data_IF_110894307810
#
_entry.id   IF_110894307810
#
_cell.length_a   1.000
_cell.length_b   1.000
_cell.length_c   1.000
_cell.angle_alpha   90.00
_cell.angle_beta   90.00
_cell.angle_gamma   90.00
#
_symmetry.space_group_name_H-M   'P 1'
#
loop_
_entity.id
_entity.type
_entity.pdbx_description
1 polymer ?
#
# COMPACT_ATOMS: atom_id res chain seq x y z
N UNK A 1 30.90 -21.45 1.41
CA UNK A 1 30.47 -21.14 2.86
C UNK A 1 30.02 -19.95 2.23
N UNK A 2 28.51 -19.58 2.08
CA UNK A 2 28.13 -18.29 2.25
C UNK A 2 27.97 -17.48 3.48
N UNK A 3 28.42 -16.22 4.06
CA UNK A 3 28.09 -15.18 4.41
C UNK A 3 27.00 -15.07 4.84
N UNK A 4 26.12 -15.58 5.89
CA UNK A 4 25.18 -14.79 6.62
C UNK A 4 25.24 -13.15 6.35
N UNK A 5 24.50 -12.44 5.32
CA UNK A 5 24.32 -10.75 5.79
C UNK A 5 23.57 -10.61 6.72
N UNK A 6 24.11 -10.86 8.30
CA UNK A 6 23.99 -10.35 9.32
C UNK A 6 22.87 -8.71 9.28
N UNK A 7 22.07 -8.61 8.72
CA UNK A 7 21.15 -7.18 8.86
C UNK A 7 20.71 -7.69 10.24
N UNK A 8 21.19 -7.29 10.78
CA UNK A 8 20.33 -6.69 12.28
C UNK A 8 19.03 -6.18 11.82
N UNK A 9 18.04 -6.53 12.24
CA UNK A 9 16.83 -6.04 12.43
C UNK A 9 16.87 -5.03 13.50
N UNK A 10 16.93 -3.76 13.13
CA UNK A 10 16.17 -2.78 13.92
C UNK A 10 15.25 -2.87 14.44
N UNK A 11 14.83 -3.22 16.20
CA UNK A 11 13.44 -2.91 16.49
C UNK A 11 12.71 -1.84 15.75
N UNK A 12 11.11 -2.16 15.42
CA UNK A 12 10.88 -0.92 14.68
C UNK A 12 10.58 0.35 15.93
N UNK A 13 11.19 1.31 15.16
CA UNK A 13 11.18 2.86 15.76
C UNK A 13 9.36 3.04 16.36
N UNK A 14 9.08 3.64 17.60
CA UNK A 14 7.98 3.61 18.06
C UNK A 14 7.11 4.78 17.13
N UNK A 15 7.21 4.95 15.81
CA UNK A 15 7.10 5.73 15.37
C UNK A 15 5.61 6.13 15.18
N UNK A 16 4.99 7.14 15.36
CA UNK A 16 3.35 7.35 15.36
C UNK A 16 3.16 6.90 13.44
N UNK A 17 2.75 6.12 13.47
CA UNK A 17 2.03 5.34 11.94
C UNK A 17 1.01 6.49 11.27
N UNK A 18 1.41 7.43 10.47
CA UNK A 18 0.05 8.31 9.76
C UNK A 18 0.35 7.72 8.54
N UNK A 19 -0.88 7.49 8.00
CA UNK A 19 -2.03 7.65 6.77
C UNK A 19 -2.57 8.63 6.50
N UNK A 20 -1.76 9.17 5.19
CA UNK A 20 -2.71 10.91 4.98
C UNK A 20 -3.69 10.82 3.67
N UNK A 21 -4.96 11.30 3.43
CA UNK A 21 -5.76 10.97 2.59
C UNK A 21 -6.02 12.28 1.88
N UNK A 22 -5.91 12.29 0.74
CA UNK A 22 -6.63 13.77 -0.38
C UNK A 22 -7.74 13.35 -1.02
N UNK A 23 -8.33 13.99 -1.32
CA UNK A 23 -9.79 13.79 -2.17
C UNK A 23 -10.08 14.97 -3.57
N UNK A 24 -10.20 14.65 -4.28
CA UNK A 24 -10.87 15.58 -5.34
C UNK A 24 -11.48 15.13 -6.54
N UNK A 25 -12.24 15.84 -7.34
CA UNK A 25 -12.92 15.47 -8.67
C UNK A 25 -11.93 14.48 -9.88
N UNK A 26 -13.18 13.39 -10.64
CA UNK A 26 -12.46 12.62 -11.35
C UNK A 26 -10.85 13.17 -12.28
N UNK A 27 -11.39 14.30 -12.79
CA UNK A 27 -10.08 15.13 -13.47
C UNK A 27 -8.98 15.40 -12.74
N UNK A 28 -8.89 16.15 -11.20
CA UNK A 28 -8.00 16.19 -10.63
C UNK A 28 -7.22 15.70 -10.25
N UNK A 29 -7.53 14.34 -10.10
CA UNK A 29 -7.00 12.98 -9.55
C UNK A 29 -5.21 13.42 -9.69
N UNK A 30 -4.37 13.82 -10.47
CA UNK A 30 -3.19 13.60 -10.45
C UNK A 30 -2.88 14.96 -9.76
N UNK A 31 -3.11 15.74 -10.11
CA UNK A 31 -3.01 17.03 -9.40
C UNK A 31 -2.73 16.91 -7.39
N UNK A 32 -4.08 16.50 -6.96
CA UNK A 32 -4.50 15.46 -6.01
C UNK A 32 -3.27 14.97 -5.28
N UNK A 33 -2.48 13.70 -5.89
CA UNK A 33 -1.73 12.70 -5.98
C UNK A 33 -0.75 13.76 -5.99
N UNK A 34 -0.20 14.63 -6.93
CA UNK A 34 0.91 15.24 -6.68
C UNK A 34 1.16 16.24 -5.50
N UNK A 35 -0.03 16.85 -4.83
CA UNK A 35 -0.29 17.42 -4.07
C UNK A 35 0.02 16.88 -2.72
N UNK A 36 -0.44 15.36 -3.00
CA UNK A 36 -0.52 14.71 -1.80
C UNK A 36 1.23 13.95 -1.72
N UNK A 37 1.56 13.56 -2.90
CA UNK A 37 2.76 13.50 -2.39
C UNK A 37 3.78 14.38 -1.73
N UNK A 38 3.59 15.74 -2.49
CA UNK A 38 4.62 17.29 -1.70
C UNK A 38 4.01 17.23 -0.92
N UNK A 39 2.49 17.54 0.25
CA UNK A 39 2.64 18.04 1.36
C UNK A 39 3.08 16.69 2.52
N UNK A 40 3.13 15.45 2.07
CA UNK A 40 3.92 14.65 3.15
C UNK A 40 5.32 14.10 2.64
N UNK A 41 5.51 14.37 1.66
CA UNK A 41 7.10 14.41 1.49
C UNK A 41 7.78 15.92 1.74
N UNK A 42 6.70 16.94 2.31
CA UNK A 42 6.96 18.25 2.30
C UNK A 42 8.56 18.39 3.17
N UNK A 43 9.47 19.30 2.20
CA UNK A 43 10.89 19.45 2.84
C UNK A 43 11.80 18.34 3.32
N UNK A 44 12.77 17.87 1.86
CA UNK A 44 14.11 17.46 2.14
C UNK A 44 14.14 16.07 2.60
N UNK A 45 13.28 15.38 2.93
CA UNK A 45 13.42 14.20 3.84
C UNK A 45 14.09 12.79 2.87
N UNK A 46 14.92 13.05 2.86
CA UNK A 46 15.92 11.06 2.33
C UNK A 46 14.78 10.33 1.40
N UNK A 47 14.91 10.66 0.31
CA UNK A 47 14.44 9.79 -0.98
C UNK A 47 16.13 9.29 -0.85
N UNK A 48 15.95 8.00 -1.27
CA UNK A 48 17.11 7.29 -1.75
C UNK A 48 17.64 7.67 -2.88
N UNK A 49 18.87 7.39 -3.27
CA UNK A 49 19.27 7.80 -4.48
C UNK A 49 18.58 6.94 -6.13
N UNK A 50 18.09 5.75 -5.37
CA UNK A 50 17.08 4.82 -5.97
C UNK A 50 15.97 4.51 -5.71
N UNK A 51 14.91 5.09 -6.35
CA UNK A 51 13.45 4.57 -5.70
C UNK A 51 12.84 3.77 -6.62
N UNK A 52 12.77 2.23 -6.52
CA UNK A 52 11.95 1.43 -7.35
C UNK A 52 10.38 1.46 -7.18
N UNK A 53 9.86 1.77 -8.27
CA UNK A 53 8.45 1.93 -8.16
C UNK A 53 7.67 1.05 -8.57
N UNK A 54 6.75 0.43 -7.79
CA UNK A 54 6.00 -0.80 -7.97
C UNK A 54 4.30 -0.54 -8.62
N UNK A 55 3.93 -0.88 -9.96
CA UNK A 55 2.67 -0.33 -9.83
C UNK A 55 1.57 -1.74 -10.34
N UNK A 56 0.46 -1.91 -9.95
CA UNK A 56 -0.38 -2.97 -10.29
C UNK A 56 -1.11 -2.81 -11.47
N UNK A 57 -1.62 -3.51 -12.24
CA UNK A 57 -2.50 -3.68 -13.30
C UNK A 57 -3.50 -3.07 -13.69
N UNK A 58 -4.47 -2.10 -13.09
CA UNK A 58 -5.19 -1.07 -13.69
C UNK A 58 -4.60 -0.19 -14.43
N UNK A 59 -6.05 0.17 -15.76
CA UNK A 59 -4.73 1.40 -16.16
C UNK A 59 -4.64 2.60 -15.17
N UNK A 60 -5.39 3.05 -14.22
CA UNK A 60 -5.66 4.11 -13.08
C UNK A 60 -4.54 3.62 -12.49
N UNK A 61 -4.29 2.38 -12.01
CA UNK A 61 -3.10 2.45 -11.32
C UNK A 61 -1.84 2.48 -12.04
N UNK A 62 -1.73 1.84 -12.93
CA UNK A 62 -0.70 2.76 -13.87
C UNK A 62 -0.19 4.31 -14.41
N UNK A 63 -1.89 4.79 -14.31
CA UNK A 63 -1.36 6.01 -14.66
C UNK A 63 -1.23 7.00 -12.93
N UNK A 64 -1.15 6.53 -11.92
CA UNK A 64 -0.97 6.63 -10.84
C UNK A 64 0.75 6.63 -10.09
N UNK A 65 1.22 5.31 -10.83
CA UNK A 65 2.46 4.84 -10.86
C UNK A 65 3.13 5.35 -11.20
N UNK A 66 2.89 5.70 -12.94
CA UNK A 66 3.73 6.80 -13.95
C UNK A 66 3.74 8.10 -13.71
N UNK A 67 2.78 9.00 -12.55
CA UNK A 67 2.64 10.27 -12.56
C UNK A 67 3.63 9.85 -10.86
N UNK A 68 3.80 9.26 -10.25
CA UNK A 68 4.70 9.06 -8.71
C UNK A 68 6.11 8.84 -9.47
N UNK A 69 6.07 7.56 -10.68
CA UNK A 69 7.52 8.02 -11.07
C UNK A 69 8.06 8.96 -11.66
N UNK A 70 6.90 9.71 -12.35
CA UNK A 70 7.79 11.04 -12.81
C UNK A 70 8.43 12.09 -12.00
N UNK A 71 7.17 12.19 -10.41
CA UNK A 71 7.89 13.31 -9.52
C UNK A 71 9.24 13.04 -8.92
N UNK A 72 9.30 11.34 -8.92
CA UNK A 72 10.71 10.96 -8.17
C UNK A 72 12.04 11.29 -9.63
N UNK A 73 11.07 11.08 -10.68
CA UNK A 73 12.22 11.60 -11.83
C UNK A 73 12.48 12.89 -12.04
N UNK A 74 11.98 13.72 -11.50
CA UNK A 74 11.86 15.55 -11.67
C UNK A 74 13.11 15.43 -9.97
N UNK A 75 12.50 14.63 -8.72
CA UNK A 75 13.46 15.03 -8.21
C UNK A 75 15.14 14.69 -8.21
N UNK A 76 15.50 14.39 -9.71
CA UNK A 76 17.01 13.34 -9.72
C UNK A 76 17.02 11.55 -9.20
N UNK A 77 15.55 11.19 -8.97
CA UNK A 77 16.03 9.70 -8.44
C UNK A 77 15.73 9.17 -10.07
N UNK A 78 16.53 7.82 -9.74
CA UNK A 78 16.65 6.76 -10.95
C UNK A 78 15.45 5.89 -10.39
N UNK A 79 13.92 5.55 -11.72
CA UNK A 79 13.62 4.91 -11.08
C UNK A 79 12.70 4.05 -11.95
N UNK A 80 12.68 2.51 -11.57
CA UNK A 80 12.04 1.22 -12.38
C UNK A 80 10.66 1.23 -12.42
N UNK A 81 10.17 1.00 -12.94
CA UNK A 81 8.89 0.39 -12.89
C UNK A 81 8.22 -1.04 -13.22
N UNK A 82 7.86 -1.38 -12.37
CA UNK A 82 7.62 -3.12 -12.03
C UNK A 82 6.17 -3.20 -12.30
N UNK A 83 5.37 -3.97 -13.85
CA UNK A 83 4.35 -4.56 -13.45
C UNK A 83 4.53 -6.56 -13.12
N UNK A 84 3.04 -6.70 -12.65
CA UNK A 84 3.20 -7.87 -12.24
C UNK A 84 2.66 -8.75 -13.23
N UNK A 85 2.20 -7.87 -14.70
CA UNK A 85 1.82 -8.83 -15.68
C UNK A 85 3.04 -9.53 -16.72
N UNK A 86 4.23 -9.07 -16.70
CA UNK A 86 5.28 -9.40 -17.55
C UNK A 86 5.62 -10.95 -16.88
N UNK A 87 4.62 -11.72 -15.79
CA UNK A 87 5.17 -12.94 -15.53
C UNK A 87 4.03 -13.72 -15.74
N UNK A 88 3.46 -14.01 -17.32
CA UNK A 88 2.39 -14.99 -17.75
C UNK A 88 2.13 -15.96 -16.92
N UNK A 89 1.46 -16.74 -16.03
CA UNK A 89 1.50 -17.65 -14.95
C UNK A 89 1.35 -19.26 -15.65
N UNK A 90 1.47 -19.34 -17.23
CA UNK A 90 1.65 -20.46 -17.60
C UNK A 90 3.16 -20.26 -18.34
N UNK A 91 3.56 -19.26 -18.84
CA UNK A 91 5.04 -18.88 -19.42
C UNK A 91 5.83 -18.93 -18.14
N UNK A 92 5.71 -18.52 -17.03
CA UNK A 92 6.38 -18.62 -16.36
C UNK A 92 6.94 -19.93 -15.54
N UNK A 93 6.04 -20.13 -15.20
CA UNK A 93 5.74 -21.93 -14.60
C UNK A 93 6.69 -22.93 -15.27
N UNK A 94 6.96 -22.39 -16.66
CA UNK A 94 7.67 -23.53 -18.09
C UNK A 94 8.80 -23.12 -18.21
N UNK A 95 8.79 -21.69 -18.53
CA UNK A 95 10.36 -21.17 -18.82
C UNK A 95 11.59 -21.20 -17.99
N UNK A 96 11.07 -21.16 -16.38
CA UNK A 96 12.03 -21.34 -15.74
C UNK A 96 12.70 -20.23 -15.46
N UNK A 97 11.86 -19.06 -15.44
CA UNK A 97 12.29 -17.66 -15.86
C UNK A 97 13.70 -17.39 -14.80
N UNK A 98 14.55 -16.85 -16.47
CA UNK A 98 16.61 -17.05 -15.58
C UNK A 98 16.00 -17.45 -14.21
N UNK A 99 16.72 -18.19 -13.39
CA UNK A 99 16.98 -18.84 -11.60
C UNK A 99 17.43 -17.59 -10.96
N UNK A 100 18.22 -16.68 -12.11
CA UNK A 100 18.83 -15.41 -11.75
C UNK A 100 18.45 -13.96 -11.38
N UNK A 101 17.18 -14.36 -12.29
CA UNK A 101 15.97 -12.99 -11.93
C UNK A 101 15.09 -13.08 -10.30
N UNK A 102 15.13 -14.43 -10.14
CA UNK A 102 14.41 -14.65 -8.53
C UNK A 102 15.71 -14.68 -7.09
N UNK A 103 15.18 -14.45 -6.33
CA UNK A 103 15.61 -14.12 -5.17
C UNK A 103 14.91 -15.09 -3.98
N UNK A 104 15.53 -15.74 -3.20
CA UNK A 104 14.14 -16.36 -2.01
C UNK A 104 15.01 -15.57 -0.71
N UNK A 105 13.81 -15.21 -0.20
CA UNK A 105 13.81 -14.48 0.96
C UNK A 105 13.35 -15.63 1.90
N UNK A 106 13.55 -16.00 3.04
CA UNK A 106 13.31 -16.50 4.25
C UNK A 106 12.56 -16.12 5.03
N UNK A 107 11.24 -16.03 5.52
CA UNK A 107 10.41 -15.55 6.28
C UNK A 107 9.79 -16.31 7.11
N UNK A 108 9.96 -17.71 7.77
CA UNK A 108 10.18 -18.65 8.82
C UNK A 108 10.43 -17.68 10.14
N UNK A 109 12.09 -17.01 10.24
CA UNK A 109 12.62 -16.61 11.28
C UNK A 109 11.61 -15.51 11.84
N UNK A 110 10.93 -15.00 10.99
CA UNK A 110 9.87 -13.63 11.03
C UNK A 110 8.33 -14.62 11.88
N UNK A 111 7.98 -15.50 11.95
CA UNK A 111 6.98 -16.29 12.55
C UNK A 111 6.18 -16.89 11.59
N UNK A 112 6.36 -16.62 10.42
CA UNK A 112 5.49 -17.18 8.67
C UNK A 112 5.33 -18.09 8.92
N UNK A 113 4.58 -18.97 8.18
CA UNK A 113 3.99 -20.24 8.12
C UNK A 113 4.38 -21.10 7.09
N UNK A 114 5.04 -19.76 6.04
CA UNK A 114 5.87 -20.57 4.99
C UNK A 114 7.30 -20.34 5.16
N UNK A 115 8.15 -21.32 4.36
CA UNK A 115 9.39 -21.11 5.02
C UNK A 115 10.28 -20.09 4.25
N UNK A 116 9.91 -19.67 2.98
CA UNK A 116 10.35 -18.93 2.23
C UNK A 116 9.63 -18.41 0.95
N UNK A 117 9.88 -17.34 0.53
CA UNK A 117 8.95 -16.08 -0.54
C UNK A 117 10.15 -16.20 -1.79
N UNK A 118 10.04 -17.05 -2.49
CA UNK A 118 10.49 -16.24 -4.36
C UNK A 118 10.14 -14.74 -4.52
N UNK A 119 10.61 -13.99 -4.76
CA UNK A 119 10.70 -12.39 -4.94
C UNK A 119 11.67 -12.04 -6.39
N UNK A 120 10.88 -11.26 -7.20
CA UNK A 120 12.07 -10.90 -8.48
C UNK A 120 12.98 -10.13 -7.53
N UNK A 121 14.55 -10.30 -7.97
CA UNK A 121 15.96 -9.85 -7.87
C UNK A 121 15.65 -7.88 -7.40
N UNK A 122 15.26 -7.58 -8.26
CA UNK A 122 15.06 -6.18 -8.42
C UNK A 122 13.91 -5.93 -6.56
N UNK A 123 13.43 -6.48 -6.86
CA UNK A 123 12.42 -6.00 -5.42
C UNK A 123 13.63 -6.32 -4.18
N UNK A 124 13.87 -7.77 -4.22
CA UNK A 124 15.05 -7.72 -3.05
C UNK A 124 16.17 -6.90 -2.90
N UNK A 125 16.09 -6.62 -4.11
CA UNK A 125 17.60 -5.46 -3.96
C UNK A 125 17.53 -4.23 -4.01
N UNK A 126 15.74 -3.83 -4.02
CA UNK A 126 15.65 -2.41 -4.22
C UNK A 126 15.80 -2.22 -2.24
N UNK A 127 16.38 -1.28 -1.83
CA UNK A 127 16.48 -0.49 -0.44
C UNK A 127 15.42 -0.17 -0.31
N UNK A 128 13.98 0.18 -0.69
CA UNK A 128 13.07 0.21 -0.40
C UNK A 128 11.84 0.63 -1.46
N UNK A 129 11.21 0.20 -2.08
CA UNK A 129 10.52 -0.22 -3.08
C UNK A 129 9.08 0.34 -2.08
N UNK A 130 8.98 1.01 -3.45
CA UNK A 130 7.38 2.09 -3.51
C UNK A 130 6.44 1.26 -4.06
N UNK A 131 5.35 1.33 -3.58
CA UNK A 131 4.23 0.55 -3.86
C UNK A 131 2.59 1.53 -4.44
N UNK A 132 2.33 1.06 -5.29
CA UNK A 132 1.09 1.97 -5.55
C UNK A 132 -0.20 0.77 -6.26
N UNK A 133 -1.18 0.68 -5.44
CA UNK A 133 -2.36 -0.01 -5.13
C UNK A 133 -3.58 0.85 -5.48
N UNK A 134 -4.71 0.34 -6.23
CA UNK A 134 -5.95 0.83 -6.62
C UNK A 134 -6.89 0.22 -5.26
N UNK A 135 -7.35 0.92 -4.41
CA UNK A 135 -8.86 0.64 -4.14
C UNK A 135 -9.54 0.27 -5.32
N UNK A 136 -10.29 -0.74 -5.69
CA UNK A 136 -10.99 -1.45 -6.65
C UNK A 136 -12.32 -1.45 -6.28
N UNK A 137 -13.32 -1.19 -7.45
CA UNK A 137 -14.52 -1.13 -7.20
C UNK A 137 -15.31 -2.49 -6.35
N UNK A 138 -16.32 -2.47 -6.09
CA UNK A 138 -17.11 -3.96 -5.41
C UNK A 138 -16.74 -5.14 -6.24
N UNK A 139 -16.73 -4.81 -7.42
CA UNK A 139 -16.97 -6.00 -8.23
C UNK A 139 -15.43 -6.73 -8.65
N UNK A 140 -14.50 -5.86 -8.13
CA UNK A 140 -12.99 -5.91 -8.42
C UNK A 140 -11.88 -5.89 -7.28
N UNK A 141 -12.71 -6.75 -5.96
CA UNK A 141 -11.43 -6.61 -4.82
C UNK A 141 -10.08 -7.18 -5.65
N UNK A 142 -9.59 -5.99 -5.86
CA UNK A 142 -8.49 -6.39 -6.02
C UNK A 142 -7.25 -6.36 -4.82
N UNK A 143 -5.86 -6.94 -4.89
CA UNK A 143 -5.11 -7.14 -3.78
C UNK A 143 -4.85 -5.62 -3.05
N UNK A 144 -5.00 -5.37 -1.75
CA UNK A 144 -5.08 -4.20 -0.98
C UNK A 144 -3.38 -4.18 -0.89
N UNK A 145 -3.08 -3.32 0.48
CA UNK A 145 -1.12 -3.82 0.43
C UNK A 145 -0.37 -4.62 0.65
N UNK A 146 -1.09 -5.34 1.54
CA UNK A 146 -1.10 -6.96 1.82
C UNK A 146 -0.85 -7.73 1.00
N UNK A 147 -2.33 -8.22 0.47
CA UNK A 147 -2.42 -8.78 -1.29
C UNK A 147 -1.17 -8.50 -2.15
N UNK A 148 -0.58 -7.35 -2.50
CA UNK A 148 -0.13 -6.63 -3.22
C UNK A 148 1.56 -7.74 -3.49
N UNK A 149 1.50 -7.94 -2.36
CA UNK A 149 3.19 -9.04 -2.24
C UNK A 149 2.89 -9.47 -2.97
N UNK A 150 1.87 -10.85 -3.14
CA UNK A 150 1.54 -12.25 -3.52
C UNK A 150 1.49 -12.29 -5.22
N UNK A 151 1.45 -10.72 -5.87
CA UNK A 151 1.28 -10.33 -6.82
C UNK A 151 2.52 -10.68 -7.57
N UNK A 152 3.38 -10.07 -7.03
CA UNK A 152 5.05 -10.50 -7.49
C UNK A 152 5.68 -11.28 -7.19
N UNK A 153 5.19 -11.95 -6.30
CA UNK A 153 5.73 -13.30 -5.83
C UNK A 153 5.84 -14.52 -7.03
N UNK A 154 6.65 -15.15 -6.83
CA UNK A 154 7.03 -16.18 -7.71
C UNK A 154 5.08 -16.95 -7.94
N UNK A 155 5.17 -17.59 -9.50
CA UNK A 155 3.69 -17.89 -9.94
C UNK A 155 2.98 -18.78 -9.44
N UNK A 156 3.99 -19.73 -8.93
CA UNK A 156 3.48 -20.57 -7.37
C UNK A 156 2.58 -19.90 -6.56
N UNK A 157 2.77 -18.85 -6.16
CA UNK A 157 2.52 -17.71 -4.98
C UNK A 157 1.20 -17.61 -5.06
N UNK A 158 1.80 -16.51 -6.62
CA UNK A 158 0.64 -15.93 -7.01
C UNK A 158 -0.78 -17.01 -7.98
N UNK A 159 -0.38 -18.07 -7.91
CA UNK A 159 -1.45 -19.09 -7.87
C UNK A 159 -2.29 -19.48 -6.87
N UNK A 160 -1.28 -19.96 -5.61
CA UNK A 160 -1.89 -20.48 -4.41
C UNK A 160 -2.75 -18.91 -3.55
N UNK A 161 -2.35 -17.61 -3.96
CA UNK A 161 -3.11 -16.31 -3.06
C UNK A 161 -4.45 -16.47 -4.26
N UNK A 162 -4.25 -16.62 -5.33
CA UNK A 162 -5.38 -16.65 -6.14
C UNK A 162 -6.92 -17.58 -5.85
N UNK A 163 -5.96 -18.64 -5.41
CA UNK A 163 -7.07 -19.98 -4.89
C UNK A 163 -7.32 -19.67 -3.77
N UNK A 164 -6.74 -19.25 -2.89
CA UNK A 164 -7.32 -19.37 -1.79
C UNK A 164 -7.96 -17.73 -1.33
N UNK A 165 -7.76 -16.97 -2.45
CA UNK A 165 -8.53 -15.75 -2.36
C UNK A 165 -8.20 -14.54 -1.63
N UNK A 166 -8.31 -13.21 -1.60
CA UNK A 166 -7.76 -12.10 -1.34
C UNK A 166 -7.96 -12.13 0.44
N UNK A 167 -8.48 -12.72 1.21
CA UNK A 167 -8.63 -12.84 2.78
C UNK A 167 -7.86 -14.06 2.92
N UNK A 168 -6.76 -14.68 2.79
CA UNK A 168 -6.23 -15.65 3.13
C UNK A 168 -5.72 -15.15 4.10
N UNK A 169 -4.55 -15.86 4.96
CA UNK A 169 -4.24 -15.12 5.67
C UNK A 169 -2.20 -15.49 5.40
N UNK A 170 -2.14 -16.29 4.52
CA UNK A 170 -0.93 -16.61 3.96
C UNK A 170 -0.25 -15.59 3.24
N UNK A 171 -1.22 -14.70 2.72
CA UNK A 171 -1.09 -13.48 1.51
C UNK A 171 -0.40 -12.50 2.82
N UNK A 172 -0.66 -12.47 4.06
CA UNK A 172 0.68 -11.68 4.94
C UNK A 172 1.46 -12.50 5.17
N UNK A 173 2.02 -14.28 5.66
CA UNK A 173 2.81 -14.65 4.93
C UNK A 173 4.17 -13.87 3.79
N UNK A 174 3.59 -14.07 2.54
CA UNK A 174 4.34 -13.67 2.19
C UNK A 174 4.67 -12.29 1.84
N UNK A 175 4.05 -11.06 2.13
CA UNK A 175 3.93 -9.82 2.59
C UNK A 175 5.51 -9.57 3.31
N UNK A 176 5.69 -10.34 4.46
CA UNK A 176 7.25 -10.31 5.42
C UNK A 176 7.93 -10.60 4.39
N UNK A 177 8.00 -10.85 2.99
CA UNK A 177 8.99 -10.82 2.07
C UNK A 177 9.41 -9.53 1.35
N UNK A 178 8.53 -8.81 1.67
CA UNK A 178 8.82 -7.38 1.35
C UNK A 178 8.94 -5.95 2.81
N UNK A 179 9.58 -5.15 1.61
CA UNK A 179 9.73 -3.79 2.73
C UNK A 179 9.48 -2.81 2.52
N UNK A 180 8.38 -2.35 2.11
CA UNK A 180 8.06 -1.53 1.50
C UNK A 180 8.58 -0.27 1.99
N UNK A 181 9.41 0.84 0.87
CA UNK A 181 9.23 2.29 1.27
C UNK A 181 7.86 3.30 1.78
N UNK A 182 7.02 3.53 0.64
CA UNK A 182 5.97 3.76 0.82
C UNK A 182 4.87 2.78 0.06
N UNK A 183 3.70 3.25 0.52
CA UNK A 183 2.26 2.55 -0.49
C UNK A 183 1.76 3.45 -0.46
N UNK A 184 1.33 3.84 -1.41
CA UNK A 184 0.38 4.88 -2.15
C UNK A 184 -0.73 3.91 -2.84
N UNK A 185 -2.19 4.23 -2.17
CA UNK A 185 -3.45 3.64 -2.65
C UNK A 185 -4.17 4.94 -3.25
N UNK A 186 -4.65 4.40 -4.29
CA UNK A 186 -5.83 5.42 -5.14
C UNK A 186 -7.42 4.88 -5.42
N UNK A 187 -8.10 5.68 -5.16
CA UNK A 187 -9.12 5.07 -5.53
C UNK A 187 -10.34 6.31 -5.81
N UNK A 188 -11.70 6.05 -5.50
CA UNK A 188 -12.73 7.27 -5.47
C UNK A 188 -13.78 6.50 -4.86
N UNK A 189 -14.24 7.24 -3.97
CA UNK A 189 -15.88 7.11 -3.27
C UNK A 189 -16.69 8.52 -4.07
N UNK A 190 -16.98 8.30 -4.76
CA UNK A 190 -18.12 9.27 -5.17
C UNK A 190 -18.87 10.37 -4.20
N UNK A 191 -18.68 11.72 -4.74
CA UNK A 191 -17.77 12.31 -5.58
C UNK A 191 -16.37 12.16 -5.60
N UNK A 192 -16.15 11.96 -4.54
CA UNK A 192 -14.15 12.15 -4.15
C UNK A 192 -13.60 10.96 -4.59
N UNK A 193 -12.10 11.15 -5.21
CA UNK A 193 -11.77 10.33 -5.87
C UNK A 193 -10.22 11.07 -4.44
N UNK A 194 -9.31 9.56 -4.20
CA UNK A 194 -8.91 9.48 -3.03
C UNK A 194 -7.49 9.28 -3.20
N UNK A 195 -6.30 9.79 -2.27
CA UNK A 195 -4.97 9.18 -2.46
C UNK A 195 -4.79 8.96 -1.22
N UNK A 196 -4.39 7.73 -0.46
CA UNK A 196 -3.36 7.75 0.16
C UNK A 196 -2.12 7.17 0.19
N UNK A 197 -1.73 7.52 1.31
CA UNK A 197 -0.25 7.13 1.43
C UNK A 197 0.38 6.93 3.00
N UNK A 198 1.30 6.05 3.32
CA UNK A 198 1.76 5.71 4.74
C UNK A 198 3.22 4.69 4.16
N UNK A 199 3.87 4.27 5.31
CA UNK A 199 4.79 3.25 4.80
C UNK A 199 4.23 2.43 6.01
N UNK A 200 3.46 1.87 6.58
CA UNK A 200 2.78 1.07 7.20
C UNK A 200 1.96 0.04 6.19
N UNK A 201 2.29 -1.36 6.22
CA UNK A 201 1.32 -2.01 5.19
C UNK A 201 -0.06 -2.43 6.28
N UNK A 202 0.01 -2.52 7.37
CA UNK A 202 -1.40 -3.04 8.35
C UNK A 202 -2.24 -1.74 8.17
N UNK A 203 -1.39 0.03 8.34
CA UNK A 203 -2.46 1.15 7.95
C UNK A 203 -2.93 1.16 6.88
N UNK A 204 -1.93 0.96 6.10
CA UNK A 204 -2.47 0.99 4.42
C UNK A 204 -3.82 0.50 3.86
N UNK A 205 -3.56 -1.18 4.40
CA UNK A 205 -4.61 -2.39 4.43
C UNK A 205 -6.12 -1.97 4.90
N UNK A 206 -6.16 -1.43 6.14
CA UNK A 206 -7.00 -0.77 7.17
C UNK A 206 -7.46 0.00 6.63
N UNK A 207 -6.54 1.11 5.66
CA UNK A 207 -7.29 2.47 4.79
C UNK A 207 -8.21 1.88 3.70
N UNK A 208 -7.47 1.16 2.85
CA UNK A 208 -7.83 0.58 1.96
C UNK A 208 -9.30 -0.55 2.07
N UNK A 209 -9.39 -1.03 2.98
CA UNK A 209 -10.53 -2.08 3.42
C UNK A 209 -11.56 -0.81 3.90
N UNK A 210 -11.34 0.36 4.63
CA UNK A 210 -12.36 0.66 5.21
C UNK A 210 -12.80 2.01 3.94
N UNK A 211 -12.06 2.30 2.84
CA UNK A 211 -12.46 3.20 1.40
C UNK A 211 -13.22 2.32 0.95
N UNK A 212 -12.82 0.51 1.01
CA UNK A 212 -13.93 -0.27 0.33
C UNK A 212 -15.09 -0.39 0.19
N UNK A 213 -15.28 -0.26 1.92
CA UNK A 213 -16.71 -0.16 2.54
C UNK A 213 -17.31 1.14 2.08
N UNK A 214 -16.71 2.11 2.25
CA UNK A 214 -17.60 3.20 1.52
C UNK A 214 -18.08 3.30 0.62
N UNK A 215 -17.34 2.82 -0.20
CA UNK A 215 -17.33 2.01 -2.11
C UNK A 215 -18.86 1.30 -2.13
N UNK A 216 -19.44 0.13 -1.09
CA UNK A 216 -20.04 -1.11 -1.02
C UNK A 216 -21.10 -0.55 -0.14
N UNK A 217 -22.75 -0.52 -0.99
CA UNK A 217 -23.84 -0.10 -0.48
C UNK A 217 -24.52 -1.22 0.66
N UNK A 218 -23.62 -2.18 1.01
CA UNK A 218 -24.28 -3.32 1.89
C UNK A 218 -23.22 -3.14 3.27
N UNK A 219 -23.82 -2.89 4.07
CA UNK A 219 -22.92 -2.48 5.44
C UNK A 219 -23.42 -3.73 6.42
N UNK A 220 -24.53 -4.28 6.05
CA UNK A 220 -24.59 -4.72 7.00
C UNK A 220 -24.07 -6.40 7.68
N UNK A 221 -22.98 -7.03 6.93
CA UNK A 221 -22.59 -8.26 7.91
C UNK A 221 -21.07 -8.27 7.31
N UNK A 222 -20.50 -7.20 6.77
CA UNK A 222 -18.75 -7.34 6.64
C UNK A 222 -18.20 -7.45 8.07
N UNK A 223 -17.10 -7.99 8.90
CA UNK A 223 -16.71 -7.98 9.86
C UNK A 223 -16.15 -6.85 10.06
N UNK A 224 -15.47 -5.88 11.32
CA UNK A 224 -14.38 -4.83 11.19
C UNK A 224 -13.25 -5.37 10.36
N UNK A 225 -12.92 -3.66 10.39
CA UNK A 225 -11.21 -3.95 9.39
C UNK A 225 -10.45 -4.61 10.30
N UNK A 226 -10.34 -4.50 11.56
CA UNK A 226 -9.42 -5.24 11.98
C UNK A 226 -10.00 -6.83 12.18
N UNK A 227 -10.55 -7.28 12.14
CA UNK A 227 -11.60 -8.44 12.56
C UNK A 227 -10.90 -8.68 11.15
N UNK A 228 -10.43 -8.64 9.82
CA UNK A 228 -9.83 -8.73 8.69
C UNK A 228 -9.04 -9.90 8.77
N UNK A 229 -8.94 -11.57 8.26
CA UNK A 229 -8.04 -12.54 9.10
C UNK A 229 -6.77 -11.64 8.07
N UNK A 230 -7.09 -11.16 6.99
CA UNK A 230 -5.21 -10.69 6.60
C UNK A 230 -4.96 -9.88 7.04
N UNK A 231 -5.60 -8.87 7.98
CA UNK A 231 -5.17 -7.66 8.92
C UNK A 231 -4.75 -8.39 10.40
N UNK A 232 -5.05 -9.16 10.83
CA UNK A 232 -5.13 -10.18 12.48
C UNK A 232 -4.20 -10.87 12.31
N UNK A 233 -3.34 -11.74 11.12
CA UNK A 233 -2.22 -12.19 10.80
C UNK A 233 -1.47 -11.58 10.90
N UNK A 234 -1.36 -10.31 9.71
CA UNK A 234 -0.33 -9.08 9.62
C UNK A 234 -0.01 -8.57 11.18
N UNK A 235 -0.70 -8.41 11.71
CA UNK A 235 -0.24 -8.18 13.58
C UNK A 235 0.55 -8.98 13.90
N UNK A 236 -0.30 -10.52 14.12
CA UNK A 236 0.45 -11.21 14.58
C UNK A 236 2.35 -11.64 13.97
N UNK A 237 2.02 -11.28 12.52
CA UNK A 237 3.44 -10.91 12.75
C UNK A 237 4.50 -9.67 12.21
N UNK A 238 3.66 -8.83 13.23
CA UNK A 238 4.44 -7.82 13.40
C UNK A 238 4.64 -6.50 12.16
N UNK A 239 4.00 -6.68 11.13
CA UNK A 239 4.28 -6.41 9.81
C UNK A 239 4.01 -4.76 9.67
N UNK A 240 3.50 -4.32 11.22
CA UNK A 240 3.39 -2.85 11.01
C UNK A 240 2.15 -2.61 12.46
N UNK A 241 1.55 -1.89 12.38
CA UNK A 241 0.65 -1.03 13.21
C UNK A 241 -0.25 -2.48 14.07
N UNK A 242 0.26 -2.83 15.31
CA UNK A 242 -0.61 -3.54 16.63
C UNK A 242 -1.95 -2.90 16.79
N UNK A 243 -2.36 -2.08 17.41
CA UNK A 243 -3.37 -1.51 17.70
C UNK A 243 -3.57 -0.11 17.23
N UNK A 244 -5.31 0.29 16.85
CA UNK A 244 -5.93 1.17 16.51
C UNK A 244 -4.77 2.77 16.91
N UNK A 245 -5.22 2.74 18.62
CA UNK A 245 -4.20 4.02 19.30
C UNK A 245 -2.78 4.34 18.99
N UNK A 246 -2.18 3.18 18.02
CA UNK A 246 -0.81 3.78 17.73
C UNK A 246 -1.41 4.08 15.86
N UNK A 247 -2.52 4.28 15.37
CA UNK A 247 -2.55 5.33 14.24
C UNK A 247 -2.62 6.70 14.00
N UNK A 248 -2.07 7.05 13.31
CA UNK A 248 -2.53 8.16 13.02
C UNK A 248 -3.31 8.76 11.75
N UNK A 249 -4.04 9.38 11.64
CA UNK A 249 -5.11 9.78 10.03
C UNK A 249 -4.71 11.35 9.78
N UNK A 250 -3.52 12.09 8.82
CA UNK A 250 -3.71 12.78 8.60
C UNK A 250 -4.87 12.95 7.19
N UNK A 251 -5.94 13.74 7.24
CA UNK A 251 -6.31 13.89 6.02
C UNK A 251 -6.30 15.66 5.52
N UNK A 252 -6.21 16.02 4.74
CA UNK A 252 -6.75 17.27 3.72
C UNK A 252 -7.09 17.25 2.31
N UNK A 253 -7.73 18.26 2.58
CA UNK A 253 -8.84 18.74 0.93
C UNK A 253 -8.19 19.54 0.09
N UNK A 254 -8.01 19.16 -1.42
CA UNK A 254 -6.84 19.51 -2.22
C UNK A 254 -7.75 20.44 -3.23
N UNK A 255 -8.81 20.56 -3.01
CA UNK A 255 -9.52 20.93 -4.62
C UNK A 255 -9.79 22.80 -3.71
N UNK A 256 -10.40 23.79 -4.52
CA UNK A 256 -11.08 24.63 -4.63
C UNK A 256 -12.79 24.70 -5.06
N UNK A 257 -13.90 24.48 -4.40
CA UNK A 257 -15.18 24.51 -4.73
C UNK A 257 -15.81 23.23 -4.82
N UNK A 258 -15.28 22.40 -3.99
CA UNK A 258 -16.55 21.04 -3.36
C UNK A 258 -16.64 21.44 -2.07
N UNK A 259 -18.51 20.32 -2.15
CA UNK A 259 -18.87 19.95 -0.16
C UNK A 259 -17.54 19.96 0.42
N UNK A 260 -17.42 21.09 1.50
CA UNK A 260 -16.26 20.40 2.77
C UNK A 260 -16.61 19.44 3.38
N UNK A 261 -18.49 19.56 3.76
CA UNK A 261 -19.35 18.61 4.66
C UNK A 261 -19.19 17.18 4.02
N UNK A 262 -19.17 16.75 2.68
CA UNK A 262 -18.54 15.22 2.29
C UNK A 262 -17.14 14.83 2.76
N UNK A 263 -16.24 15.90 2.54
CA UNK A 263 -15.29 15.76 2.83
C UNK A 263 -14.84 15.30 4.48
N UNK A 264 -15.33 16.47 5.33
CA UNK A 264 -15.10 15.88 6.74
C UNK A 264 -16.42 14.82 7.12
N UNK A 265 -17.43 14.70 6.72
CA UNK A 265 -18.28 13.25 7.00
C UNK A 265 -17.39 11.55 6.32
N UNK A 266 -16.66 12.12 4.98
CA UNK A 266 -16.05 10.68 4.79
C UNK A 266 -15.03 10.27 5.53
N UNK A 267 -14.14 11.66 5.60
CA UNK A 267 -12.73 11.73 7.13
C UNK A 267 -13.04 10.95 8.30
N UNK A 268 -14.36 11.71 8.59
CA UNK A 268 -14.46 10.95 9.76
C UNK A 268 -15.04 9.55 10.28
N UNK A 269 -16.11 9.46 9.16
CA UNK A 269 -16.36 7.82 8.82
C UNK A 269 -14.88 6.70 8.60
N UNK A 270 -14.05 7.62 8.15
CA UNK A 270 -13.08 6.81 7.82
C UNK A 270 -12.56 6.19 9.20
N UNK A 271 -11.72 7.14 10.05
CA UNK A 271 -11.72 7.52 11.21
C UNK A 271 -12.26 6.24 12.16
N UNK A 272 -13.71 6.78 12.01
CA UNK A 272 -14.13 5.50 13.23
C UNK A 272 -14.47 4.09 12.67
N UNK A 273 -13.84 3.95 11.22
CA UNK A 273 -14.25 2.69 10.76
C UNK A 273 -12.42 1.99 11.15
N UNK A 274 -11.63 2.62 10.87
CA UNK A 274 -10.35 2.08 11.57
C UNK A 274 -10.16 2.13 12.89
N UNK A 275 -11.23 2.37 13.70
CA UNK A 275 -10.54 2.42 15.32
C UNK A 275 -10.10 3.87 15.66
N UNK A 276 -9.79 4.87 14.96
CA UNK A 276 -9.52 6.13 15.70
C UNK A 276 -10.98 6.93 16.30
N UNK A 277 -10.27 7.07 17.78
CA UNK A 277 -11.21 7.77 18.50
C UNK A 277 -11.39 9.51 17.53
N UNK A 278 -12.57 10.02 17.69
CA UNK A 278 -12.76 11.28 17.04
C UNK A 278 -11.83 12.60 17.47
N UNK A 279 -10.48 12.70 17.32
CA UNK A 279 -9.41 13.42 17.19
C UNK A 279 -10.03 14.89 16.13
N UNK A 280 -10.65 16.02 16.78
CA UNK A 280 -11.24 17.08 15.91
C UNK A 280 -9.55 17.47 15.81
N UNK A 281 -8.73 17.04 14.50
CA UNK A 281 -7.87 17.91 14.21
C UNK A 281 -8.14 19.51 13.49
N UNK A 282 -8.19 20.40 14.37
CA UNK A 282 -8.47 21.37 13.48
C UNK A 282 -7.09 21.96 12.25
N UNK A 283 -7.19 21.56 11.45
CA UNK A 283 -6.55 22.28 10.17
C UNK A 283 -6.59 23.62 10.09
N UNK A 284 -5.30 24.20 10.65
CA UNK A 284 -5.58 25.66 10.46
C UNK A 284 -5.44 25.72 8.92
N UNK A 285 -6.38 26.10 8.67
CA UNK A 285 -6.18 26.98 7.18
C UNK A 285 -5.06 28.32 6.24
N UNK A 286 -4.48 27.63 7.06
CA UNK A 286 -3.39 29.32 6.92
C UNK A 286 -1.80 28.46 6.03
N UNK A 287 -3.03 27.64 4.74
CA UNK A 287 -1.46 28.09 3.72
C UNK A 287 -2.18 28.88 2.35
N UNK A 288 -2.12 30.31 2.29
CA UNK A 288 -2.16 30.59 1.23
C UNK A 288 -1.17 30.43 0.21
N UNK A 289 -1.29 29.61 -0.59
CA UNK A 289 -0.47 28.84 -2.13
C UNK A 289 -1.17 29.87 -3.05
#
# INVERSE_FOLDING_TARGET
MAGADGRRFTPYDHSLHSASIHLTGARERRQALAAALTNILGSEAQLAAHATTIAYASEEVKSAARDMAAMFRDAGRTVELIAPTSLHPVRALWRGGDRREWETVQVDALGGNIGSVRLPRVLTRADSPHFVAAVGDVNTRGPLALGVAARFAHPKWAVLARIAGDRSPRLADVALALRPGWIVLTGGVPPLAIAAVTTDLIAAELVGLALRREMTVTDTDMPGVWEDPLVQRATELRLGVALPTLLTLKTCWVERGSEPAAFEALSTRLRLRIGLEKQVDVVDDNTSY
#
